data_IF_203584837169
#
_entry.id   IF_203584837169
#
_cell.length_a   1.000
_cell.length_b   1.000
_cell.length_c   1.000
_cell.angle_alpha   90.00
_cell.angle_beta   90.00
_cell.angle_gamma   90.00
#
_symmetry.space_group_name_H-M   'P 1'
#
loop_
_entity.id
_entity.type
_entity.pdbx_description
1 polymer ?
#
# COMPACT_ATOMS: atom_id res chain seq x y z
N UNK A 1 -26.15 0.98 -36.16
CA UNK A 1 -24.93 0.19 -35.82
C UNK A 1 -23.30 0.21 -35.34
N UNK A 2 -22.93 1.38 -35.88
CA UNK A 2 -21.55 1.60 -35.78
C UNK A 2 -21.23 1.98 -34.25
N UNK A 3 -22.45 3.13 -34.02
CA UNK A 3 -22.18 4.12 -33.01
C UNK A 3 -22.28 3.04 -31.97
N UNK A 4 -23.12 1.92 -31.43
CA UNK A 4 -23.71 1.04 -30.51
C UNK A 4 -22.24 0.31 -30.20
N UNK A 5 -21.50 0.16 -31.17
CA UNK A 5 -19.83 -0.59 -30.78
C UNK A 5 -19.23 0.00 -29.72
N UNK A 6 -18.75 1.26 -30.59
CA UNK A 6 -18.17 2.13 -29.90
C UNK A 6 -18.27 2.65 -28.95
N UNK A 7 -19.59 2.73 -28.54
CA UNK A 7 -19.94 2.86 -26.86
C UNK A 7 -19.86 1.91 -25.46
N UNK A 8 -19.86 0.73 -26.58
CA UNK A 8 -20.13 -0.67 -25.92
C UNK A 8 -18.56 -1.17 -24.93
N UNK A 9 -17.69 -0.37 -25.40
CA UNK A 9 -16.10 -0.74 -25.34
C UNK A 9 -16.10 0.67 -24.12
N UNK A 10 -16.15 1.60 -23.87
CA UNK A 10 -16.01 2.96 -22.85
C UNK A 10 -16.40 1.61 -22.09
N UNK A 11 -17.71 1.34 -21.54
CA UNK A 11 -18.75 0.89 -20.46
C UNK A 11 -17.50 -0.16 -19.53
N UNK A 12 -17.27 -1.11 -20.58
CA UNK A 12 -16.00 -1.96 -20.22
C UNK A 12 -15.16 -1.71 -19.50
N UNK A 13 -14.23 -1.14 -20.10
CA UNK A 13 -13.16 -0.34 -20.30
C UNK A 13 -13.07 0.54 -18.54
N UNK A 14 -14.02 1.35 -18.83
CA UNK A 14 -14.52 1.30 -16.79
C UNK A 14 -14.46 0.63 -15.61
N UNK A 15 -15.09 -0.29 -16.04
CA UNK A 15 -15.44 -1.62 -15.10
C UNK A 15 -14.37 -2.34 -14.88
N UNK A 16 -13.40 -2.35 -16.20
CA UNK A 16 -12.12 -3.20 -16.02
C UNK A 16 -11.16 -2.48 -14.89
N UNK A 17 -11.20 -1.21 -14.95
CA UNK A 17 -9.89 -0.49 -14.14
C UNK A 17 -10.99 -0.27 -12.79
N UNK A 18 -12.22 -0.01 -12.24
CA UNK A 18 -12.59 -0.01 -11.19
C UNK A 18 -12.65 -1.36 -10.35
N UNK A 19 -12.29 -2.68 -10.71
CA UNK A 19 -12.56 -4.08 -10.64
C UNK A 19 -11.01 -4.69 -10.17
N UNK A 20 -9.89 -3.96 -11.15
CA UNK A 20 -8.50 -4.24 -11.19
C UNK A 20 -7.68 -3.38 -10.08
N UNK A 21 -8.08 -2.48 -9.90
CA UNK A 21 -7.56 -1.47 -9.25
C UNK A 21 -6.05 -1.69 -8.91
N UNK A 22 -5.84 -3.00 -8.19
CA UNK A 22 -5.09 -3.72 -7.41
C UNK A 22 -4.14 -4.74 -8.05
N UNK A 23 -4.82 -4.68 -9.30
CA UNK A 23 -3.92 -5.85 -9.94
C UNK A 23 -3.37 -5.30 -11.87
N UNK A 24 -2.99 -4.24 -11.60
CA UNK A 24 -2.90 -3.71 -12.83
C UNK A 24 -2.33 -3.52 -13.97
N UNK A 25 -1.58 -4.87 -13.83
CA UNK A 25 -0.91 -5.59 -15.09
C UNK A 25 -1.75 -6.09 -15.84
N UNK A 26 -2.75 -7.23 -15.01
CA UNK A 26 -3.92 -7.53 -15.32
C UNK A 26 -4.88 -6.81 -16.00
N UNK A 27 -5.27 -5.78 -15.51
CA UNK A 27 -6.59 -4.62 -15.97
C UNK A 27 -6.61 -4.37 -17.25
N UNK A 28 -4.76 -3.42 -17.75
CA UNK A 28 -4.29 -3.44 -19.17
C UNK A 28 -4.18 -4.47 -19.77
N UNK A 29 -3.98 -5.99 -19.76
CA UNK A 29 -3.99 -6.98 -20.80
C UNK A 29 -5.41 -7.50 -21.28
N UNK A 30 -6.66 -6.91 -19.82
CA UNK A 30 -7.92 -7.12 -19.97
C UNK A 30 -8.76 -5.95 -20.78
N UNK A 31 -8.53 -4.96 -20.75
CA UNK A 31 -8.09 -3.85 -22.14
C UNK A 31 -8.08 -3.70 -23.03
N UNK A 32 -6.93 -4.47 -23.32
CA UNK A 32 -6.25 -4.68 -24.74
C UNK A 32 -7.07 -5.81 -25.27
N UNK A 33 -7.45 -6.65 -24.91
CA UNK A 33 -8.46 -7.65 -25.21
C UNK A 33 -9.34 -7.58 -25.82
N UNK A 34 -10.11 -6.54 -24.60
CA UNK A 34 -12.04 -6.34 -24.85
C UNK A 34 -11.52 -5.14 -26.58
N UNK A 35 -10.50 -4.21 -26.72
CA UNK A 35 -10.55 -2.82 -27.61
C UNK A 35 -10.05 -3.87 -28.78
N UNK A 36 -9.20 -4.71 -28.49
CA UNK A 36 -8.70 -5.84 -29.88
C UNK A 36 -9.96 -6.23 -30.15
N UNK A 37 -11.04 -6.84 -29.53
CA UNK A 37 -12.22 -7.46 -30.17
C UNK A 37 -13.13 -6.60 -30.85
N UNK A 38 -13.32 -5.66 -30.05
CA UNK A 38 -14.30 -4.59 -30.52
C UNK A 38 -13.85 -4.29 -32.34
N UNK A 39 -12.23 -3.88 -32.24
CA UNK A 39 -11.40 -3.50 -33.55
C UNK A 39 -11.71 -4.50 -34.83
N UNK A 40 -11.45 -6.18 -34.28
CA UNK A 40 -11.54 -6.82 -35.49
C UNK A 40 -12.98 -6.86 -36.12
N UNK A 41 -13.88 -6.91 -35.13
CA UNK A 41 -15.33 -6.96 -35.47
C UNK A 41 -15.97 -5.83 -36.43
N UNK A 42 -15.26 -4.73 -36.21
CA UNK A 42 -15.73 -3.46 -36.75
C UNK A 42 -14.97 -3.52 -38.22
N UNK A 43 -13.52 -3.46 -38.42
CA UNK A 43 -12.85 -3.72 -39.56
C UNK A 43 -13.42 -5.04 -40.24
N UNK A 44 -14.16 -6.28 -40.14
CA UNK A 44 -14.53 -7.06 -40.98
C UNK A 44 -15.76 -6.80 -41.91
N UNK A 45 -16.37 -5.78 -41.63
CA UNK A 45 -16.99 -4.49 -42.16
C UNK A 45 -16.77 -3.59 -42.56
N UNK A 46 -15.99 -2.95 -42.49
CA UNK A 46 -15.81 -1.53 -42.88
C UNK A 46 -14.16 -1.77 -43.07
N UNK A 47 -13.51 -2.44 -44.17
CA UNK A 47 -11.89 -2.54 -43.91
C UNK A 47 -11.46 -0.78 -44.71
N UNK A 48 -12.27 -0.03 -45.13
CA UNK A 48 -12.15 1.43 -45.72
C UNK A 48 -11.32 2.31 -44.81
N UNK A 49 -11.55 1.72 -42.93
CA UNK A 49 -11.29 2.36 -41.81
C UNK A 49 -10.28 2.39 -41.54
N UNK A 50 -9.32 1.12 -42.38
CA UNK A 50 -7.77 0.61 -41.11
C UNK A 50 -6.89 1.69 -40.87
N UNK A 51 -6.61 2.74 -41.61
CA UNK A 51 -5.26 4.01 -41.70
C UNK A 51 -6.17 4.91 -40.00
N UNK A 52 -7.32 4.99 -39.98
CA UNK A 52 -8.38 5.53 -38.63
C UNK A 52 -7.81 4.69 -37.71
N UNK A 53 -7.88 3.23 -37.87
CA UNK A 53 -7.99 2.31 -36.69
C UNK A 53 -6.64 2.21 -35.91
N UNK A 54 -5.72 2.25 -37.43
CA UNK A 54 -4.30 1.77 -36.47
C UNK A 54 -3.88 3.30 -36.04
N UNK A 55 -4.16 4.20 -36.14
CA UNK A 55 -3.85 5.82 -35.88
C UNK A 55 -4.22 5.29 -34.13
N UNK A 56 -5.54 5.21 -34.00
CA UNK A 56 -6.59 5.05 -32.73
C UNK A 56 -5.76 4.05 -31.43
N UNK A 57 -5.39 2.96 -32.42
CA UNK A 57 -4.91 2.08 -31.66
C UNK A 57 -3.55 2.50 -31.19
N UNK A 58 -2.51 2.97 -32.13
CA UNK A 58 -0.98 3.79 -31.60
C UNK A 58 -1.07 4.64 -30.59
N UNK A 59 -2.08 5.82 -30.48
CA UNK A 59 -2.84 6.36 -29.51
C UNK A 59 -2.76 5.66 -28.43
N UNK A 60 -3.41 5.00 -28.30
CA UNK A 60 -4.09 4.07 -27.21
C UNK A 60 -3.22 3.40 -26.46
N UNK A 61 -2.10 2.68 -27.27
CA UNK A 61 -0.61 2.21 -26.64
C UNK A 61 0.19 2.87 -25.99
N UNK A 62 0.17 4.72 -26.96
CA UNK A 62 1.26 5.40 -26.26
C UNK A 62 0.64 6.08 -24.77
N UNK A 63 -1.14 6.35 -24.92
CA UNK A 63 -1.49 6.59 -23.40
C UNK A 63 -1.24 5.83 -22.68
N UNK A 64 -1.13 4.17 -23.09
CA UNK A 64 -1.54 3.47 -21.52
C UNK A 64 0.13 3.16 -21.56
N UNK A 65 1.06 3.54 -22.17
CA UNK A 65 2.65 2.98 -21.82
C UNK A 65 3.06 4.54 -20.82
N UNK A 66 2.39 5.62 -21.22
CA UNK A 66 2.81 6.88 -19.96
C UNK A 66 2.19 6.70 -18.34
N UNK A 67 1.20 6.45 -18.30
CA UNK A 67 0.69 5.96 -16.66
C UNK A 67 1.46 5.26 -15.84
N UNK A 68 2.23 4.08 -16.14
CA UNK A 68 2.96 3.20 -15.09
C UNK A 68 3.44 4.25 -14.63
N UNK A 69 4.36 5.09 -14.92
CA UNK A 69 5.20 6.23 -14.68
C UNK A 69 4.64 6.81 -13.49
N UNK A 70 3.65 7.30 -13.41
CA UNK A 70 3.33 8.42 -12.64
C UNK A 70 2.38 7.91 -11.46
N UNK A 71 2.16 6.86 -11.31
CA UNK A 71 1.44 6.32 -10.57
C UNK A 71 2.91 5.59 -9.20
N UNK A 72 3.56 5.06 -9.79
CA UNK A 72 4.70 4.43 -9.60
C UNK A 72 5.23 5.17 -8.30
N UNK A 73 5.62 6.74 -8.27
CA UNK A 73 5.73 7.87 -7.79
C UNK A 73 4.53 7.99 -6.29
N UNK A 74 3.09 7.89 -6.80
CA UNK A 74 2.18 7.92 -5.89
C UNK A 74 2.40 6.84 -4.52
N UNK A 75 2.07 5.67 -5.17
CA UNK A 75 2.05 4.20 -4.42
C UNK A 75 2.96 4.36 -3.65
N UNK A 76 4.31 4.25 -3.91
CA UNK A 76 5.87 4.63 -3.19
C UNK A 76 5.79 5.38 -2.04
N UNK A 77 5.34 6.89 -2.29
CA UNK A 77 5.33 7.93 -1.39
C UNK A 77 4.23 7.74 -0.74
N UNK A 78 3.22 7.01 -0.71
CA UNK A 78 1.70 6.58 0.10
C UNK A 78 2.27 5.52 1.25
N UNK A 79 3.56 4.61 0.57
CA UNK A 79 3.53 3.31 1.42
C UNK A 79 5.58 4.07 2.39
N UNK A 80 5.70 5.02 1.69
CA UNK A 80 7.02 5.43 2.54
C UNK A 80 6.42 6.84 3.19
N UNK A 81 5.25 7.40 3.16
CA UNK A 81 4.76 7.80 4.27
C UNK A 81 4.32 7.25 5.35
N UNK A 82 3.77 6.23 5.06
CA UNK A 82 3.00 5.13 6.37
C UNK A 82 3.99 4.58 7.05
N UNK A 83 5.09 4.28 6.40
CA UNK A 83 6.35 3.41 6.86
C UNK A 83 6.79 4.86 7.94
N UNK A 84 7.02 6.03 7.14
CA UNK A 84 7.26 7.15 8.41
C UNK A 84 7.27 7.44 9.41
N UNK A 85 5.24 7.45 9.28
CA UNK A 85 4.69 7.59 10.08
C UNK A 85 4.21 6.54 11.23
N UNK A 86 5.02 5.15 10.95
CA UNK A 86 5.03 4.53 11.61
C UNK A 86 5.96 4.48 12.60
N UNK A 87 7.56 4.45 11.77
CA UNK A 87 8.85 4.95 12.50
C UNK A 87 9.02 5.83 12.95
N UNK A 88 7.82 7.14 13.26
CA UNK A 88 7.99 8.17 13.70
C UNK A 88 6.98 8.53 15.04
N UNK A 89 6.79 7.12 15.33
CA UNK A 89 5.83 6.62 17.46
C UNK A 89 7.19 6.57 17.88
N UNK A 90 6.56 7.38 19.15
CA UNK A 90 7.75 7.15 20.01
C UNK A 90 7.55 6.97 21.48
N UNK A 91 5.95 6.04 21.20
CA UNK A 91 4.94 4.76 22.05
C UNK A 91 5.62 3.67 21.33
N UNK A 92 5.22 2.46 21.93
CA UNK A 92 5.12 1.32 21.27
C UNK A 92 3.56 0.70 21.01
N UNK A 93 2.88 0.78 20.60
CA UNK A 93 1.63 0.44 20.24
C UNK A 93 0.84 -0.60 21.00
N UNK A 94 1.46 -1.59 21.77
CA UNK A 94 1.63 -2.78 21.70
C UNK A 94 0.90 -2.20 23.33
N UNK A 95 1.96 -2.04 24.22
CA UNK A 95 2.19 -1.53 25.63
C UNK A 95 1.63 0.08 25.93
N UNK A 96 1.58 0.63 24.99
CA UNK A 96 1.28 2.31 25.36
C UNK A 96 2.82 3.12 25.91
N UNK A 97 3.64 2.36 26.34
CA UNK A 97 5.33 3.04 26.88
C UNK A 97 5.95 3.76 25.56
N UNK A 98 6.77 4.26 26.53
CA UNK A 98 8.05 4.89 25.38
C UNK A 98 8.62 3.59 24.88
N UNK A 99 8.64 3.75 23.56
CA UNK A 99 9.56 2.81 23.08
C UNK A 99 11.14 3.25 22.87
N UNK A 100 11.98 1.86 22.23
CA UNK A 100 13.62 2.29 22.54
C UNK A 100 13.74 3.45 21.74
N UNK A 101 13.15 4.12 20.87
CA UNK A 101 13.58 5.37 20.04
C UNK A 101 13.13 6.52 21.01
N UNK A 102 11.81 6.71 21.27
CA UNK A 102 11.29 7.27 22.84
C UNK A 102 12.42 7.87 23.70
N UNK A 103 13.17 6.51 24.16
CA UNK A 103 14.03 6.43 24.97
C UNK A 103 15.35 7.15 24.58
N UNK A 104 15.70 6.51 24.08
CA UNK A 104 16.84 7.94 22.86
C UNK A 104 17.03 8.95 22.80
N UNK A 105 15.41 9.31 21.95
CA UNK A 105 15.10 10.76 22.53
C UNK A 105 15.24 11.60 23.89
N UNK A 106 14.60 10.92 24.71
CA UNK A 106 14.23 11.06 26.51
C UNK A 106 15.81 11.71 26.99
N UNK A 107 16.89 10.17 26.76
CA UNK A 107 18.23 10.30 27.19
C UNK A 107 18.57 11.53 26.42
N UNK A 108 18.91 11.72 25.43
CA UNK A 108 19.62 13.00 24.28
C UNK A 108 18.79 14.24 25.22
N UNK A 109 17.78 14.53 25.52
CA UNK A 109 17.28 15.50 26.66
C UNK A 109 18.16 15.71 27.56
N UNK A 110 18.02 14.72 28.61
CA UNK A 110 18.79 14.50 29.90
C UNK A 110 20.16 14.87 29.75
N UNK A 111 20.94 14.38 28.91
CA UNK A 111 22.38 14.84 28.71
C UNK A 111 22.39 16.36 28.63
N UNK A 112 21.59 17.00 28.48
CA UNK A 112 21.44 18.91 28.40
C UNK A 112 21.51 19.23 29.96
N UNK A 113 21.05 18.06 30.98
CA UNK A 113 20.82 18.73 32.05
C UNK A 113 21.27 18.00 33.37
N UNK A 114 22.39 18.23 33.79
CA UNK A 114 22.78 17.47 35.15
C UNK A 114 23.60 16.42 35.28
N UNK A 115 24.33 16.00 36.33
CA UNK A 115 25.39 15.34 35.78
C UNK A 115 24.72 13.38 36.86
N UNK A 116 23.47 13.50 37.72
CA UNK A 116 22.88 12.53 38.30
C UNK A 116 21.59 11.99 37.84
N UNK A 117 21.73 10.58 37.45
CA UNK A 117 20.68 10.27 36.63
C UNK A 117 20.80 8.75 37.53
N UNK A 118 19.69 8.09 37.82
CA UNK A 118 19.39 6.15 37.95
C UNK A 118 18.34 6.11 36.93
N UNK A 119 18.78 4.57 36.28
CA UNK A 119 18.31 3.62 35.43
C UNK A 119 17.62 2.42 35.97
N UNK A 120 16.93 2.27 36.02
CA UNK A 120 16.01 1.20 36.43
C UNK A 120 15.93 0.49 35.09
N UNK A 121 16.46 -1.10 35.24
CA UNK A 121 16.11 -1.74 33.79
C UNK A 121 15.79 -2.71 34.41
N UNK A 122 14.16 -3.35 34.11
CA UNK A 122 13.43 -4.74 34.08
C UNK A 122 13.18 -5.86 33.04
N UNK A 123 13.46 -7.26 33.30
CA UNK A 123 13.27 -8.00 32.47
C UNK A 123 11.84 -8.39 33.14
N UNK A 124 11.15 -9.44 32.56
CA UNK A 124 10.03 -10.18 32.60
C UNK A 124 10.29 -11.79 32.63
N UNK A 125 10.58 -12.19 33.54
CA UNK A 125 11.17 -13.51 33.75
C UNK A 125 10.37 -14.17 32.82
N UNK A 126 10.37 -15.13 32.59
CA UNK A 126 9.75 -16.53 32.21
C UNK A 126 8.77 -16.27 30.89
N UNK A 127 8.98 -14.87 30.38
CA UNK A 127 7.92 -13.90 29.45
C UNK A 127 7.39 -15.19 28.31
N UNK A 128 9.01 -15.97 27.69
CA UNK A 128 9.23 -16.38 26.52
C UNK A 128 7.98 -18.22 26.90
N UNK A 129 8.46 -18.24 27.99
CA UNK A 129 7.53 -19.81 28.23
C UNK A 129 6.15 -19.62 28.52
N UNK A 130 5.38 -17.97 29.18
CA UNK A 130 3.82 -17.60 28.19
C UNK A 130 3.35 -17.74 27.51
N UNK A 131 4.53 -17.19 26.11
CA UNK A 131 4.38 -17.45 24.92
C UNK A 131 4.44 -18.68 24.46
N UNK A 132 5.42 -19.83 24.61
CA UNK A 132 5.58 -21.22 24.40
C UNK A 132 4.34 -21.66 24.71
N UNK A 133 3.73 -21.53 25.67
CA UNK A 133 2.76 -22.37 26.39
C UNK A 133 1.32 -22.39 25.95
N UNK A 134 1.07 -20.82 26.09
CA UNK A 134 -0.06 -20.23 25.67
C UNK A 134 -0.16 -19.57 24.35
N UNK A 135 0.62 -19.09 23.72
CA UNK A 135 0.77 -18.72 22.57
C UNK A 135 1.05 -17.16 22.79
N UNK A 136 1.07 -16.41 21.49
CA UNK A 136 1.69 -15.08 21.37
C UNK A 136 0.71 -14.06 22.15
N UNK A 137 -0.74 -14.37 21.86
CA UNK A 137 -1.45 -13.59 21.93
C UNK A 137 -2.13 -13.44 23.75
N UNK A 138 -1.42 -14.55 24.29
CA UNK A 138 -1.60 -14.03 25.96
C UNK A 138 -0.25 -13.69 26.08
N UNK A 139 0.77 -13.55 25.35
CA UNK A 139 2.38 -12.57 25.65
C UNK A 139 1.87 -11.44 25.51
N UNK A 140 1.22 -10.96 24.40
CA UNK A 140 0.55 -9.77 24.19
C UNK A 140 -0.69 -9.14 25.11
N UNK A 141 -1.41 -10.29 25.59
CA UNK A 141 -2.06 -9.53 26.70
C UNK A 141 -1.12 -9.34 27.96
N UNK A 142 -0.29 -10.29 28.37
CA UNK A 142 0.50 -10.05 29.33
C UNK A 142 1.10 -8.40 29.27
N UNK A 143 2.00 -8.43 28.43
CA UNK A 143 2.42 -7.05 28.24
C UNK A 143 2.08 -5.73 28.28
N UNK A 144 0.63 -6.19 27.78
CA UNK A 144 -0.08 -5.14 27.99
C UNK A 144 -0.35 -4.99 29.23
N UNK A 145 -0.95 -5.46 30.14
CA UNK A 145 -0.84 -5.38 32.00
C UNK A 145 0.45 -4.89 32.13
N UNK A 146 1.52 -5.22 32.18
CA UNK A 146 2.81 -4.86 32.16
C UNK A 146 2.67 -3.26 31.73
N UNK A 147 2.98 -3.27 30.68
CA UNK A 147 2.43 -2.01 30.10
C UNK A 147 1.63 -0.70 31.07
N UNK A 148 0.37 -1.38 31.17
CA UNK A 148 -0.38 -0.43 31.83
C UNK A 148 0.17 -0.46 33.41
N UNK A 149 0.37 -1.03 34.06
CA UNK A 149 1.13 -1.22 35.20
C UNK A 149 2.40 -0.36 35.60
N UNK A 150 2.86 -0.17 34.87
CA UNK A 150 3.93 0.68 34.59
C UNK A 150 3.97 1.99 34.28
N UNK A 151 2.84 2.48 33.42
CA UNK A 151 2.03 3.88 33.28
C UNK A 151 1.27 4.18 34.18
N UNK A 152 1.25 4.12 35.36
CA UNK A 152 0.92 4.26 36.62
C UNK A 152 1.03 5.00 37.36
#
# INVERSE_FOLDING_TARGET
MSIVVLASGLGAISGIVGRNFAARRYAMAQILIVDMSDKTTFLAAHVAFLPLIAVQTTAFILMNLGIPRHHRAVTVQAILGELESHGRSITDPLTGLVNRRGLEEAFDALQATGPERTLFYLDLDGFKQVNDRLGHAAGDALLREVGRRLGE
#
